data_IF_465301256627
#
_entry.id   IF_465301256627
#
_cell.length_a   1.000
_cell.length_b   1.000
_cell.length_c   1.000
_cell.angle_alpha   90.00
_cell.angle_beta   90.00
_cell.angle_gamma   90.00
#
_symmetry.space_group_name_H-M   'P 1'
#
loop_
_entity.id
_entity.type
_entity.pdbx_description
1 polymer ?
#
# COMPACT_ATOMS: atom_id res chain seq x y z
N UNK A 1 10.04 -14.98 39.02
CA UNK A 1 10.82 -14.41 37.86
C UNK A 1 10.52 -12.82 37.37
N UNK A 2 11.24 -11.76 37.67
CA UNK A 2 11.35 -9.95 37.28
C UNK A 2 11.48 -10.35 35.98
N UNK A 3 10.23 -9.77 35.81
CA UNK A 3 10.70 -9.42 33.66
C UNK A 3 11.63 -8.30 33.69
N UNK A 4 12.85 -7.75 32.68
CA UNK A 4 13.81 -6.81 32.91
C UNK A 4 12.79 -5.61 32.60
N UNK A 5 11.79 -5.56 32.49
CA UNK A 5 10.95 -3.75 32.28
C UNK A 5 10.14 -3.18 32.94
N UNK A 6 10.40 -3.83 34.21
CA UNK A 6 9.78 -3.44 35.73
C UNK A 6 10.25 -1.45 35.78
N UNK A 7 11.22 -1.22 35.44
CA UNK A 7 11.57 0.33 35.68
C UNK A 7 11.12 1.10 34.36
N UNK A 8 10.62 2.07 34.86
CA UNK A 8 9.60 3.04 33.58
C UNK A 8 10.32 3.70 32.87
N UNK A 9 11.71 3.65 33.04
CA UNK A 9 12.91 4.45 32.21
C UNK A 9 13.03 3.28 31.29
N UNK A 10 13.64 2.22 31.27
CA UNK A 10 13.95 1.02 31.09
C UNK A 10 13.30 0.59 29.61
N UNK A 11 11.24 0.95 30.11
CA UNK A 11 10.96 0.46 29.51
C UNK A 11 10.39 1.97 27.86
N UNK A 12 10.67 3.11 28.62
CA UNK A 12 10.61 4.15 27.87
C UNK A 12 11.74 4.14 26.85
N UNK A 13 13.23 3.70 27.14
CA UNK A 13 14.07 3.55 26.42
C UNK A 13 14.08 2.41 25.39
N UNK A 14 13.24 1.49 25.84
CA UNK A 14 13.08 -0.08 24.70
C UNK A 14 12.61 0.65 23.95
N UNK A 15 11.20 1.65 24.12
CA UNK A 15 9.94 1.87 23.22
C UNK A 15 10.48 2.98 22.19
N UNK A 16 11.35 3.94 22.81
CA UNK A 16 12.29 4.91 21.99
C UNK A 16 13.07 4.54 21.20
N UNK A 17 14.05 3.47 21.39
CA UNK A 17 15.29 2.78 20.51
C UNK A 17 14.26 2.10 19.56
N UNK A 18 13.02 0.94 19.76
CA UNK A 18 12.25 0.55 18.69
C UNK A 18 11.99 1.67 18.19
N UNK A 19 10.97 2.59 18.20
CA UNK A 19 10.56 3.74 17.46
C UNK A 19 11.29 4.15 16.39
N UNK A 20 12.96 4.44 17.40
CA UNK A 20 13.63 4.86 16.62
C UNK A 20 14.43 4.25 15.41
N UNK A 21 14.31 3.06 15.22
CA UNK A 21 15.00 1.95 14.92
C UNK A 21 13.97 1.69 13.48
N UNK A 22 12.73 1.91 13.85
CA UNK A 22 11.58 1.70 13.18
C UNK A 22 11.54 2.49 11.96
N UNK A 23 11.42 3.96 12.60
CA UNK A 23 11.19 5.31 11.85
C UNK A 23 12.74 5.52 11.34
N UNK A 24 13.36 5.35 11.68
CA UNK A 24 14.91 5.32 10.75
C UNK A 24 15.18 4.37 9.65
N UNK A 25 14.83 2.92 9.62
CA UNK A 25 14.30 2.16 8.45
C UNK A 25 13.27 2.62 7.13
N UNK A 26 12.13 3.11 8.00
CA UNK A 26 11.10 3.49 7.10
C UNK A 26 11.39 5.27 6.30
N UNK A 27 11.92 6.02 6.77
CA UNK A 27 12.09 7.32 6.80
C UNK A 27 13.29 7.39 5.82
N UNK A 28 14.41 6.80 6.02
CA UNK A 28 15.73 6.34 5.24
C UNK A 28 15.74 6.42 3.52
N UNK A 29 15.07 5.28 3.28
CA UNK A 29 14.69 5.13 1.64
C UNK A 29 13.89 6.11 1.35
N UNK A 30 12.86 6.96 2.07
CA UNK A 30 12.16 7.86 1.67
C UNK A 30 12.37 8.85 1.09
N UNK A 31 13.77 9.58 2.33
CA UNK A 31 14.83 10.54 2.09
C UNK A 31 15.64 10.25 1.01
N UNK A 32 15.86 9.05 0.98
CA UNK A 32 17.06 8.52 -0.32
C UNK A 32 16.40 9.26 -1.64
N UNK A 33 15.40 8.35 -1.66
CA UNK A 33 14.23 8.76 -2.75
C UNK A 33 14.12 10.41 -3.15
N UNK A 34 13.75 11.67 -2.22
CA UNK A 34 13.96 12.47 -2.34
C UNK A 34 14.90 13.30 -2.72
N UNK A 35 16.44 12.70 -2.26
CA UNK A 35 17.44 13.36 -2.37
C UNK A 35 17.80 12.92 -3.35
N UNK A 36 17.75 12.09 -4.46
CA UNK A 36 17.53 11.54 -5.59
C UNK A 36 16.78 11.85 -6.39
N UNK A 37 15.67 12.67 -6.13
CA UNK A 37 14.59 13.18 -6.97
C UNK A 37 14.95 14.63 -7.21
N UNK A 38 15.88 15.24 -6.32
CA UNK A 38 16.45 16.85 -6.16
C UNK A 38 17.77 16.56 -6.77
N UNK A 39 18.50 16.00 -6.88
CA UNK A 39 19.80 15.39 -7.13
C UNK A 39 20.54 16.31 -8.38
N UNK A 40 19.57 16.29 -9.29
CA UNK A 40 19.67 16.80 -10.78
C UNK A 40 19.27 17.97 -10.58
N UNK A 41 19.37 19.23 -9.66
CA UNK A 41 17.93 20.18 -9.53
C UNK A 41 16.86 20.17 -9.64
N UNK A 42 16.49 21.05 -8.96
CA UNK A 42 15.13 21.36 -8.72
C UNK A 42 13.90 21.85 -10.13
N UNK A 43 15.59 22.86 -10.89
CA UNK A 43 14.72 23.11 -12.42
C UNK A 43 14.33 21.89 -13.60
N UNK A 44 15.06 20.96 -13.49
CA UNK A 44 15.44 19.21 -14.29
C UNK A 44 14.13 18.71 -13.24
N UNK A 45 13.90 18.59 -11.96
CA UNK A 45 12.63 18.02 -11.53
C UNK A 45 11.45 18.73 -12.12
N UNK A 46 10.91 20.26 -12.22
CA UNK A 46 10.11 21.15 -12.54
C UNK A 46 10.25 20.99 -14.38
N UNK A 47 10.95 20.53 -14.81
CA UNK A 47 11.00 20.68 -16.08
C UNK A 47 10.54 19.15 -16.60
N UNK A 48 10.63 17.86 -15.91
CA UNK A 48 10.22 16.67 -15.75
C UNK A 48 8.85 16.25 -15.74
N UNK A 49 8.26 17.52 -14.24
CA UNK A 49 6.68 17.08 -14.28
C UNK A 49 6.09 18.32 -15.02
N UNK A 50 7.16 19.60 -16.02
CA UNK A 50 5.76 19.86 -16.82
C UNK A 50 6.05 18.80 -18.01
N UNK A 51 6.33 17.98 -18.27
CA UNK A 51 6.87 17.44 -19.74
C UNK A 51 4.88 16.78 -19.69
N UNK A 52 4.57 16.84 -20.73
CA UNK A 52 3.23 16.39 -21.55
C UNK A 52 3.01 14.96 -21.46
N UNK A 53 4.01 14.38 -21.39
CA UNK A 53 4.05 12.65 -20.80
C UNK A 53 3.87 12.40 -19.64
N UNK A 54 4.47 13.34 -18.50
CA UNK A 54 4.03 13.21 -17.07
C UNK A 54 3.24 13.64 -17.05
N UNK A 55 2.58 14.83 -17.44
CA UNK A 55 1.26 15.03 -16.71
C UNK A 55 -0.24 14.34 -16.82
N UNK A 56 0.28 13.70 -18.77
CA UNK A 56 -0.51 12.64 -19.31
C UNK A 56 -0.89 11.27 -18.39
N UNK A 57 0.21 10.76 -18.23
CA UNK A 57 0.41 9.71 -17.36
C UNK A 57 0.13 10.12 -15.81
N UNK A 58 0.13 10.69 -15.37
CA UNK A 58 -0.35 11.32 -14.02
C UNK A 58 -2.68 12.05 -14.04
N UNK A 59 -2.62 11.93 -15.21
CA UNK A 59 -4.07 12.22 -15.54
C UNK A 59 -4.66 10.74 -15.61
N UNK A 60 -3.81 9.78 -16.72
CA UNK A 60 -4.46 8.85 -16.80
C UNK A 60 -4.80 8.05 -15.62
N UNK A 61 -3.52 7.70 -14.92
CA UNK A 61 -3.51 7.19 -13.20
C UNK A 61 -4.40 7.81 -12.53
N UNK A 62 -4.60 8.99 -12.53
CA UNK A 62 -5.84 9.59 -11.88
C UNK A 62 -7.25 9.30 -12.33
N UNK A 63 -7.49 9.01 -13.22
CA UNK A 63 -8.61 8.61 -14.35
C UNK A 63 -9.39 6.79 -13.89
N UNK A 64 -8.51 6.24 -14.20
CA UNK A 64 -8.31 5.41 -13.42
C UNK A 64 -8.40 4.87 -12.24
N UNK A 65 -7.73 5.69 -11.66
CA UNK A 65 -8.10 5.13 -10.00
C UNK A 65 -9.42 5.97 -10.00
N UNK A 66 -10.01 6.76 -10.36
CA UNK A 66 -11.49 7.47 -9.65
C UNK A 66 -12.60 6.81 -10.04
N UNK A 67 -11.90 5.91 -11.43
CA UNK A 67 -12.93 4.89 -11.63
C UNK A 67 -13.03 3.71 -11.00
N UNK A 68 -11.87 2.81 -10.71
CA UNK A 68 -11.75 1.77 -10.56
C UNK A 68 -12.36 1.81 -9.00
N UNK A 69 -11.63 2.85 -8.01
CA UNK A 69 -12.39 2.82 -6.65
C UNK A 69 -13.65 2.83 -6.25
N UNK A 70 -14.26 3.36 -6.85
CA UNK A 70 -15.94 3.45 -6.69
C UNK A 70 -16.52 2.07 -6.98
N UNK A 71 -15.56 1.79 -8.37
CA UNK A 71 -16.32 0.30 -8.52
C UNK A 71 -16.01 -1.23 -7.59
N UNK A 72 -14.65 -0.96 -7.42
CA UNK A 72 -14.56 -2.00 -5.99
C UNK A 72 -14.58 -1.55 -4.81
N UNK A 73 -15.06 -0.55 -4.34
CA UNK A 73 -16.22 -0.03 -3.36
C UNK A 73 -17.38 -0.75 -3.44
N UNK A 74 -18.11 -0.52 -4.30
CA UNK A 74 -19.59 -0.93 -4.95
C UNK A 74 -19.51 -2.75 -4.64
N UNK A 75 -18.81 -3.88 -5.51
CA UNK A 75 -18.51 -4.52 -5.35
C UNK A 75 -18.43 -5.42 -4.16
N UNK A 76 -17.23 -4.78 -3.68
CA UNK A 76 -16.49 -4.97 -2.18
C UNK A 76 -17.56 -4.60 -1.26
N UNK A 77 -18.10 -3.41 -0.71
CA UNK A 77 -19.31 -3.73 0.14
C UNK A 77 -20.36 -4.91 0.41
N UNK A 78 -21.11 -5.09 -1.51
CA UNK A 78 -21.82 -5.64 -1.57
C UNK A 78 -21.63 -7.11 -1.53
N UNK A 79 -20.62 -7.42 -2.00
CA UNK A 79 -19.70 -9.19 -1.55
C UNK A 79 -19.79 -9.43 -0.19
N UNK A 80 -19.24 -8.17 0.82
CA UNK A 80 -19.23 -8.15 2.25
C UNK A 80 -20.17 -8.49 2.59
N UNK A 81 -21.99 -7.72 2.52
CA UNK A 81 -22.75 -7.55 3.08
C UNK A 81 -23.40 -9.00 2.44
N UNK A 82 -23.13 -9.68 1.27
CA UNK A 82 -23.77 -10.83 0.83
C UNK A 82 -23.17 -12.20 1.71
N UNK A 83 -21.97 -12.02 2.24
CA UNK A 83 -21.43 -12.91 2.77
C UNK A 83 -21.54 -13.08 4.16
N UNK A 84 -21.97 -11.82 5.05
CA UNK A 84 -22.43 -11.44 6.30
C UNK A 84 -23.63 -11.59 6.65
N UNK A 85 -24.64 -11.10 5.96
CA UNK A 85 -25.79 -10.97 5.93
C UNK A 85 -26.91 -12.32 5.90
N UNK A 86 -26.42 -13.42 4.81
CA UNK A 86 -26.59 -14.55 4.08
C UNK A 86 -26.37 -16.05 3.91
N UNK A 87 -27.08 -16.46 4.74
CA UNK A 87 -26.17 -17.94 4.90
C UNK A 87 -26.83 -18.94 3.89
N UNK A 88 -26.39 -19.11 2.68
CA UNK A 88 -26.20 -20.07 1.72
C UNK A 88 -25.60 -20.62 1.43
N UNK A 89 -26.10 -22.27 0.70
CA UNK A 89 -24.99 -23.69 0.93
C UNK A 89 -24.01 -22.56 -0.60
N UNK A 90 -22.64 -22.79 -0.64
CA UNK A 90 -21.60 -22.25 -1.28
C UNK A 90 -21.38 -21.28 -0.98
N UNK A 91 -21.32 -20.36 0.40
CA UNK A 91 -20.47 -19.47 1.29
C UNK A 91 -19.21 -19.53 1.01
N UNK A 92 -19.04 -20.76 1.59
CA UNK A 92 -17.39 -20.70 1.62
C UNK A 92 -16.66 -20.61 0.12
N UNK A 93 -16.90 -20.84 -0.82
CA UNK A 93 -16.28 -21.20 -2.08
C UNK A 93 -16.17 -19.42 -2.44
N UNK A 94 -17.36 -19.04 -2.19
CA UNK A 94 -17.55 -17.81 -2.70
C UNK A 94 -16.22 -16.82 -1.79
N UNK A 95 -16.48 -16.91 -0.19
CA UNK A 95 -15.53 -16.21 0.41
C UNK A 95 -14.24 -16.38 -0.01
N UNK A 96 -13.66 -17.45 -0.44
CA UNK A 96 -12.57 -18.39 -0.71
C UNK A 96 -11.50 -17.42 -1.59
N UNK A 97 -12.87 -17.33 -3.05
CA UNK A 97 -12.55 -16.82 -4.18
C UNK A 97 -12.00 -15.01 -3.85
N UNK A 98 -12.77 -14.97 -2.71
CA UNK A 98 -12.48 -12.96 -2.65
C UNK A 98 -11.23 -12.95 -2.26
N UNK A 99 -10.58 -14.51 -1.49
CA UNK A 99 -9.48 -14.34 -0.76
C UNK A 99 -8.40 -14.48 -1.46
N UNK A 100 -8.24 -15.15 -2.65
CA UNK A 100 -7.76 -15.63 -3.52
C UNK A 100 -6.50 -14.74 -4.44
N UNK A 101 -7.52 -13.37 -4.77
CA UNK A 101 -6.87 -12.54 -5.44
C UNK A 101 -5.80 -11.95 -4.39
N UNK A 102 -5.77 -11.97 -2.66
CA UNK A 102 -5.17 -11.55 -1.97
C UNK A 102 -3.86 -12.03 -1.53
N UNK A 103 -3.56 -13.32 -1.86
CA UNK A 103 -2.87 -14.55 -2.04
C UNK A 103 -1.97 -14.66 -3.58
N UNK A 104 -2.58 -14.08 -4.55
CA UNK A 104 -1.74 -14.25 -5.33
C UNK A 104 -0.95 -13.35 -5.53
N UNK A 105 0.13 -13.50 -5.71
CA UNK A 105 1.62 -12.69 -5.76
C UNK A 105 1.18 -11.24 -7.31
N UNK A 106 1.42 -10.13 -7.05
CA UNK A 106 1.43 -8.94 -8.25
C UNK A 106 2.16 -9.42 -9.23
N UNK A 107 3.48 -9.91 -9.30
CA UNK A 107 4.20 -10.40 -10.35
C UNK A 107 3.64 -11.56 -11.07
N UNK A 108 2.66 -12.81 -10.88
CA UNK A 108 2.15 -13.71 -11.34
C UNK A 108 1.17 -12.67 -12.48
N UNK A 109 0.49 -11.93 -11.88
CA UNK A 109 -0.72 -11.40 -12.55
C UNK A 109 0.08 -10.74 -13.53
N UNK A 110 0.94 -9.81 -13.65
CA UNK A 110 1.43 -9.30 -14.64
C UNK A 110 2.17 -10.04 -15.57
N UNK A 111 2.66 -11.36 -15.08
CA UNK A 111 3.34 -12.64 -16.22
C UNK A 111 2.19 -13.17 -17.35
N UNK A 112 0.71 -13.52 -16.37
CA UNK A 112 -0.01 -13.89 -17.15
C UNK A 112 -1.03 -12.81 -18.04
N UNK A 113 -0.72 -11.27 -18.14
CA UNK A 113 -1.15 -10.84 -19.14
C UNK A 113 -0.22 -10.34 -20.20
N UNK A 114 0.95 -10.99 -19.77
CA UNK A 114 2.45 -10.74 -21.09
C UNK A 114 1.88 -11.97 -21.99
N UNK A 115 1.99 -13.05 -21.51
CA UNK A 115 1.93 -14.37 -22.25
C UNK A 115 0.55 -14.66 -22.98
#
# INVERSE_FOLDING_TARGET
MRRIGDAPLVRRLLIGAALLLSALFLLLPLVAIFAQAFSQGVAVFWANVSNTFTLHAIGLTLVIALMTIPICLVFGVALAWLVTRFSFPGRRILQTLIDIPFAVSPVVAGLIYLL
#
